data_IF_538546293829
#
_entry.id   IF_538546293829
#
_cell.length_a   1.000
_cell.length_b   1.000
_cell.length_c   1.000
_cell.angle_alpha   90.00
_cell.angle_beta   90.00
_cell.angle_gamma   90.00
#
_symmetry.space_group_name_H-M   'P 1'
#
loop_
_entity.id
_entity.type
_entity.pdbx_description
1 polymer ?
#
# COMPACT_ATOMS: atom_id res chain seq x y z
N UNK A 1 18.45 -5.30 -27.87
CA UNK A 1 17.78 -5.32 -26.51
C UNK A 1 16.81 -4.46 -26.62
N UNK A 2 15.28 -4.34 -26.21
CA UNK A 2 14.80 -3.36 -26.18
C UNK A 2 14.26 -3.35 -24.75
N UNK A 3 14.38 -2.41 -24.30
CA UNK A 3 14.31 -1.72 -23.02
C UNK A 3 12.79 -1.16 -22.95
N UNK A 4 11.77 -2.42 -22.62
CA UNK A 4 10.50 -1.47 -22.51
C UNK A 4 10.13 -0.61 -22.13
N UNK A 5 10.33 1.17 -21.72
CA UNK A 5 10.02 2.29 -21.09
C UNK A 5 8.35 1.77 -20.09
N UNK A 6 7.71 1.05 -20.12
CA UNK A 6 6.31 1.07 -19.82
C UNK A 6 6.36 0.64 -18.38
N UNK A 7 7.33 0.32 -17.82
CA UNK A 7 7.23 -0.03 -16.48
C UNK A 7 7.74 0.91 -15.15
N UNK A 8 8.42 2.02 -15.82
CA UNK A 8 9.05 2.63 -14.96
C UNK A 8 8.23 3.40 -13.40
N UNK A 9 6.97 3.47 -13.94
CA UNK A 9 6.09 4.45 -12.66
C UNK A 9 5.58 3.71 -11.91
N UNK A 10 5.53 2.06 -11.70
CA UNK A 10 4.86 1.32 -10.82
C UNK A 10 5.39 1.02 -9.47
N UNK A 11 6.79 1.26 -9.15
CA UNK A 11 7.23 1.45 -7.60
C UNK A 11 6.78 2.07 -6.77
N UNK A 12 7.02 3.60 -7.51
CA UNK A 12 6.69 5.05 -6.47
C UNK A 12 5.35 4.63 -5.92
N UNK A 13 4.04 3.74 -5.85
CA UNK A 13 2.82 3.72 -5.13
C UNK A 13 2.40 2.13 -4.61
N UNK A 14 3.60 1.18 -4.06
CA UNK A 14 3.42 -0.11 -3.70
C UNK A 14 3.39 -0.02 -2.33
N UNK A 15 2.40 -0.12 -1.89
CA UNK A 15 2.46 -0.55 -0.38
C UNK A 15 2.60 -1.98 -0.20
N UNK A 16 3.93 -2.09 0.25
CA UNK A 16 4.86 -3.07 0.93
C UNK A 16 3.95 -3.83 2.46
N UNK A 17 4.34 -5.41 2.79
CA UNK A 17 4.48 -5.51 4.15
C UNK A 17 5.55 -4.92 5.22
N UNK A 18 6.46 -3.96 4.81
CA UNK A 18 7.60 -3.60 5.47
C UNK A 18 7.05 -2.81 6.58
N UNK A 19 7.83 -2.71 7.65
CA UNK A 19 7.30 -1.66 9.14
C UNK A 19 7.29 -0.31 9.11
N UNK A 20 8.00 0.20 7.79
CA UNK A 20 7.82 1.59 7.40
C UNK A 20 6.55 2.50 6.74
N UNK A 21 6.12 1.37 5.67
CA UNK A 21 4.55 0.99 5.38
C UNK A 21 3.85 1.22 6.03
N UNK A 22 3.85 0.07 6.95
CA UNK A 22 2.74 -0.34 7.99
C UNK A 22 2.47 0.94 8.95
N UNK A 23 3.93 0.66 9.45
CA UNK A 23 3.34 2.32 10.21
C UNK A 23 2.94 3.36 9.89
N UNK A 24 3.15 3.80 8.48
CA UNK A 24 2.52 4.92 8.30
C UNK A 24 1.29 4.40 7.78
N UNK A 25 0.80 3.69 7.01
CA UNK A 25 -0.65 3.34 6.68
C UNK A 25 -1.35 3.55 8.88
N UNK A 26 -1.18 2.57 9.78
CA UNK A 26 -1.56 2.75 10.58
C UNK A 26 -1.35 3.91 11.17
N UNK A 27 -0.19 5.10 11.30
CA UNK A 27 -0.80 6.15 11.63
C UNK A 27 -1.87 6.93 10.92
N UNK A 28 -1.74 6.91 9.36
CA UNK A 28 -2.98 7.82 8.31
C UNK A 28 -4.41 7.04 8.44
N UNK A 29 -4.38 5.78 8.53
CA UNK A 29 -5.50 5.70 9.00
C UNK A 29 -6.25 5.27 10.14
N UNK A 30 -5.21 5.20 11.16
CA UNK A 30 -5.60 5.09 12.62
C UNK A 30 -6.12 4.30 13.22
N UNK A 31 -5.55 3.05 12.32
CA UNK A 31 -5.91 1.43 12.59
C UNK A 31 -4.26 0.71 13.10
N UNK A 32 -4.83 -0.66 13.78
CA UNK A 32 -3.94 -1.08 14.47
C UNK A 32 -3.17 -2.13 13.02
N UNK A 33 -1.71 -2.52 13.70
CA UNK A 33 -1.04 -3.22 12.61
C UNK A 33 -1.48 -4.66 11.87
N UNK A 34 -2.47 -5.19 12.64
CA UNK A 34 -3.06 -6.15 12.24
C UNK A 34 -3.98 -6.18 10.66
N UNK A 35 -4.92 -4.54 11.18
CA UNK A 35 -5.63 -3.82 10.00
C UNK A 35 -5.10 -3.49 9.17
N UNK A 36 -3.61 -3.02 9.37
CA UNK A 36 -3.19 -2.63 8.10
C UNK A 36 -2.36 -3.68 6.94
N UNK A 37 -2.14 -4.78 8.13
CA UNK A 37 -1.64 -6.12 7.12
C UNK A 37 -3.01 -6.72 6.25
N UNK A 38 -3.75 -7.01 6.99
CA UNK A 38 -4.81 -7.29 6.68
C UNK A 38 -5.50 -6.32 5.00
N UNK A 39 -5.58 -4.97 5.52
CA UNK A 39 -5.87 -3.93 4.60
C UNK A 39 -4.58 -3.80 2.96
N UNK A 40 -3.84 -4.38 3.24
CA UNK A 40 -2.91 -4.75 2.50
C UNK A 40 -2.69 -5.77 1.61
N UNK A 41 -3.64 -6.99 2.28
CA UNK A 41 -3.49 -8.22 1.93
C UNK A 41 -4.77 -8.24 0.93
N UNK A 42 -5.81 -7.37 1.14
CA UNK A 42 -7.40 -7.45 0.64
C UNK A 42 -7.34 -6.20 -0.56
N UNK A 43 -7.13 -5.08 -0.36
CA UNK A 43 -6.48 -3.88 -1.82
C UNK A 43 -5.23 -4.26 -2.26
N UNK A 44 -4.66 -5.02 -2.10
CA UNK A 44 -3.23 -5.51 -2.76
C UNK A 44 -2.21 -4.30 -2.58
N UNK A 45 -1.17 -4.58 -3.01
CA UNK A 45 0.35 -3.47 -2.59
C UNK A 45 0.04 -2.27 -3.30
N UNK A 46 -1.66 -1.39 -3.57
CA UNK A 46 -1.30 -0.16 -3.88
C UNK A 46 -1.41 0.67 -2.84
N UNK A 47 -0.66 1.68 -2.09
CA UNK A 47 -1.34 2.45 -0.99
C UNK A 47 -2.45 3.09 -1.54
N UNK A 48 -2.49 3.32 -2.45
CA UNK A 48 -3.79 4.38 -2.66
C UNK A 48 -4.90 3.50 -2.44
N UNK A 49 -5.16 2.31 -3.14
CA UNK A 49 -6.37 1.32 -2.49
C UNK A 49 -6.26 0.92 -1.30
N UNK A 50 -5.44 0.50 -0.79
CA UNK A 50 -4.95 -0.05 0.94
C UNK A 50 -5.67 1.54 1.59
N UNK A 51 -5.28 2.85 1.41
CA UNK A 51 -6.14 3.74 1.89
C UNK A 51 -7.14 4.17 2.23
N UNK A 52 -7.92 3.82 0.76
CA UNK A 52 -9.34 3.78 0.38
C UNK A 52 -9.99 2.85 1.15
N UNK A 53 -9.61 1.66 1.26
CA UNK A 53 -10.10 0.32 1.83
C UNK A 53 -10.54 0.74 2.99
N UNK A 54 -9.12 1.25 3.91
CA UNK A 54 -9.55 1.86 5.51
C UNK A 54 -10.15 3.17 5.58
N UNK A 55 -10.13 4.38 4.51
CA UNK A 55 -11.11 5.10 4.56
C UNK A 55 -12.43 4.86 4.07
N UNK A 56 -12.98 4.41 3.78
CA UNK A 56 -14.23 3.72 3.26
C UNK A 56 -15.46 3.93 4.65
N UNK A 57 -15.21 5.08 5.36
CA UNK A 57 -16.28 4.96 6.23
C UNK A 57 -17.36 6.69 5.66
#
# INVERSE_FOLDING_TARGET
MADDPKMQGRDRKLASTQEHEVAYIMKAAGVTRQKALEAIREAGPSREKVMQYLGKK
#
